data_IF_139131905116
#
_entry.id   IF_139131905116
#
_cell.length_a   1.000
_cell.length_b   1.000
_cell.length_c   1.000
_cell.angle_alpha   90.00
_cell.angle_beta   90.00
_cell.angle_gamma   90.00
#
_symmetry.space_group_name_H-M   'P 1'
#
loop_
_entity.id
_entity.type
_entity.pdbx_description
1 polymer ?
#
# COMPACT_ATOMS: atom_id res chain seq x y z
N UNK A 1 -3.25 -13.66 21.72
CA UNK A 1 -1.61 -14.70 21.23
C UNK A 1 -1.56 -14.75 19.81
N UNK A 2 -2.34 -15.15 19.19
CA UNK A 2 -2.91 -15.36 17.18
C UNK A 2 -2.15 -13.73 16.94
N UNK A 3 -3.35 -12.79 17.22
CA UNK A 3 -3.13 -11.80 16.61
C UNK A 3 -2.23 -10.79 16.98
N UNK A 4 -1.66 -10.92 18.11
CA UNK A 4 -0.21 -10.35 18.48
C UNK A 4 0.86 -10.58 17.71
N UNK A 5 1.28 -12.04 16.85
CA UNK A 5 2.29 -12.53 16.12
C UNK A 5 1.79 -12.38 14.95
N UNK A 6 0.41 -12.02 14.32
CA UNK A 6 0.09 -11.38 12.90
C UNK A 6 0.28 -10.27 12.89
N UNK A 7 0.34 -9.60 14.05
CA UNK A 7 0.54 -7.51 14.02
C UNK A 7 2.70 -7.65 13.76
N UNK A 8 3.36 -8.69 14.65
CA UNK A 8 4.29 -8.64 14.65
C UNK A 8 5.28 -9.30 12.81
N UNK A 9 4.50 -10.00 12.46
CA UNK A 9 5.07 -9.83 10.86
C UNK A 9 4.60 -9.49 10.05
N UNK A 10 3.44 -8.58 10.29
CA UNK A 10 3.35 -7.29 9.48
C UNK A 10 4.51 -6.15 9.82
N UNK A 11 4.84 -5.88 11.16
CA UNK A 11 5.40 -4.58 11.33
C UNK A 11 6.97 -5.23 10.82
N UNK A 12 7.70 -7.11 10.92
CA UNK A 12 8.56 -7.41 10.94
C UNK A 12 8.67 -6.93 9.36
N UNK A 13 7.58 -6.90 7.83
CA UNK A 13 7.80 -6.77 6.95
C UNK A 13 7.94 -8.11 6.26
N UNK A 14 6.54 -8.88 6.58
CA UNK A 14 6.36 -10.48 6.00
C UNK A 14 4.84 -9.99 5.89
N UNK A 15 4.39 -11.24 4.71
CA UNK A 15 3.10 -11.10 4.15
C UNK A 15 2.64 -12.96 5.21
N UNK A 16 1.75 -12.91 5.25
CA UNK A 16 1.16 -14.58 5.73
C UNK A 16 -0.13 -14.86 5.64
N UNK A 17 -0.45 -15.92 5.49
CA UNK A 17 -2.07 -16.61 4.98
C UNK A 17 -2.07 -17.31 6.05
N UNK A 18 -3.59 -17.30 6.42
CA UNK A 18 -3.93 -18.56 7.81
C UNK A 18 -4.09 -19.96 6.69
N UNK A 19 -3.85 -20.60 7.41
CA UNK A 19 -3.45 -22.37 7.35
C UNK A 19 -4.42 -23.12 8.19
N UNK A 20 -5.58 -24.11 7.73
CA UNK A 20 -6.41 -24.48 8.92
C UNK A 20 -5.63 -26.72 8.25
N UNK A 21 -5.54 -27.17 10.08
CA UNK A 21 -5.25 -28.48 9.83
C UNK A 21 -5.28 -29.58 8.56
N UNK A 22 -6.80 -28.86 8.33
CA UNK A 22 -7.12 -29.62 7.12
C UNK A 22 -6.51 -29.39 5.78
N UNK A 23 -6.21 -28.26 5.43
CA UNK A 23 -5.32 -27.97 4.56
C UNK A 23 -3.87 -28.25 4.57
N UNK A 24 -3.11 -27.79 6.06
CA UNK A 24 -1.57 -28.09 6.47
C UNK A 24 -1.60 -29.50 6.20
N UNK A 25 -2.13 -30.85 6.40
CA UNK A 25 -2.06 -32.02 5.98
C UNK A 25 -2.07 -32.42 4.53
N UNK A 26 -2.33 -31.52 3.59
CA UNK A 26 -1.91 -31.77 2.21
C UNK A 26 -1.19 -30.74 1.60
N UNK A 27 -0.12 -30.20 2.41
CA UNK A 27 1.06 -29.20 2.07
C UNK A 27 2.12 -30.39 2.36
N UNK A 28 2.77 -29.88 0.80
CA UNK A 28 4.58 -30.30 0.18
C UNK A 28 5.92 -29.84 0.56
N UNK A 29 6.78 -30.38 0.51
CA UNK A 29 8.00 -29.26 0.53
C UNK A 29 8.35 -30.00 -0.93
N UNK A 30 8.50 -29.05 -1.78
CA UNK A 30 9.46 -29.11 -2.70
C UNK A 30 9.81 -27.72 -3.29
N UNK A 31 11.25 -28.12 -3.65
CA UNK A 31 11.84 -26.56 -4.28
C UNK A 31 12.27 -25.70 -3.31
N UNK A 32 12.45 -26.05 -2.13
CA UNK A 32 12.75 -25.10 -1.42
C UNK A 32 11.78 -24.99 -0.63
N UNK A 33 10.54 -24.73 -0.63
CA UNK A 33 9.20 -23.95 -0.27
C UNK A 33 8.29 -25.02 0.04
N UNK A 34 7.26 -24.89 0.58
CA UNK A 34 5.92 -25.46 1.35
C UNK A 34 5.04 -25.34 0.15
N UNK A 35 4.33 -25.90 -0.56
CA UNK A 35 3.82 -25.81 -1.17
C UNK A 35 2.01 -26.36 -0.62
N UNK A 36 0.99 -25.81 -1.45
CA UNK A 36 -0.20 -26.28 -0.52
C UNK A 36 -1.20 -27.50 -1.89
N UNK A 37 -1.61 -27.44 -1.63
CA UNK A 37 -2.66 -28.22 -2.94
C UNK A 37 -3.19 -27.70 -4.06
N UNK A 38 -3.15 -26.34 -3.81
CA UNK A 38 -4.09 -25.58 -4.65
C UNK A 38 -2.72 -25.11 -5.55
N UNK A 39 -1.21 -25.16 -5.36
CA UNK A 39 -0.04 -24.56 -6.12
C UNK A 39 0.61 -23.31 -5.16
N UNK A 40 0.14 -22.91 -4.68
CA UNK A 40 0.61 -21.88 -3.48
C UNK A 40 1.37 -21.82 -2.76
N UNK A 41 2.74 -20.88 -3.13
CA UNK A 41 4.18 -21.51 -2.42
C UNK A 41 4.96 -20.72 -1.35
N UNK A 42 4.92 -21.09 -0.21
CA UNK A 42 5.35 -20.66 1.24
C UNK A 42 6.84 -20.28 1.56
N UNK A 43 7.32 -19.64 1.88
CA UNK A 43 8.97 -20.22 2.78
C UNK A 43 8.82 -20.71 3.90
N UNK A 44 8.05 -20.66 4.42
CA UNK A 44 8.03 -21.48 5.92
C UNK A 44 6.53 -21.60 7.01
N UNK A 45 6.39 -22.37 7.89
CA UNK A 45 5.12 -22.41 8.42
C UNK A 45 5.64 -21.60 9.49
N UNK A 46 4.68 -20.76 10.23
CA UNK A 46 4.59 -19.85 11.60
C UNK A 46 3.55 -20.59 12.40
N UNK A 47 4.11 -21.27 13.40
CA UNK A 47 3.14 -22.00 14.34
C UNK A 47 3.12 -20.75 15.77
N UNK A 48 1.85 -19.67 15.86
CA UNK A 48 1.65 -19.23 16.66
C UNK A 48 1.43 -19.87 18.04
N UNK A 49 1.74 -19.58 19.57
CA UNK A 49 1.38 -19.59 21.04
C UNK A 49 2.10 -21.24 21.23
N UNK A 50 1.24 -21.62 22.39
CA UNK A 50 1.33 -22.83 22.86
C UNK A 50 0.08 -24.24 22.01
N UNK A 51 0.86 -24.70 21.33
CA UNK A 51 0.10 -25.44 20.16
C UNK A 51 -0.78 -26.68 21.05
N UNK A 52 -2.15 -26.65 20.44
CA UNK A 52 -2.57 -27.86 20.72
C UNK A 52 -3.16 -27.98 19.41
N UNK A 53 -2.19 -29.16 18.59
CA UNK A 53 -2.41 -29.40 17.25
C UNK A 53 -2.54 -30.99 17.83
N UNK A 54 -3.49 -31.60 16.55
CA UNK A 54 -4.21 -32.95 16.53
C UNK A 54 -2.59 -33.21 16.20
N UNK A 55 -2.26 -34.33 16.74
CA UNK A 55 -0.86 -35.83 16.53
C UNK A 55 -0.89 -35.90 15.27
N UNK A 56 -1.54 -36.22 14.13
CA UNK A 56 -1.19 -36.70 12.99
C UNK A 56 -0.53 -35.00 12.03
N UNK A 57 -0.86 -33.96 12.62
CA UNK A 57 -0.49 -32.42 11.88
C UNK A 57 0.88 -32.59 12.41
N UNK A 58 1.16 -32.67 13.87
CA UNK A 58 3.09 -32.65 14.08
C UNK A 58 3.42 -33.26 13.69
N UNK A 59 2.70 -34.58 13.56
CA UNK A 59 4.06 -35.81 12.58
C UNK A 59 3.97 -35.20 11.57
N UNK A 60 2.98 -34.61 10.66
CA UNK A 60 3.26 -33.95 8.99
C UNK A 60 4.05 -32.50 9.13
N UNK A 61 3.91 -31.82 10.27
CA UNK A 61 4.98 -30.82 10.31
C UNK A 61 6.52 -31.22 10.61
N UNK A 62 6.49 -32.55 10.95
CA UNK A 62 7.93 -33.01 11.18
C UNK A 62 8.64 -33.31 10.33
N UNK A 63 8.01 -34.09 9.36
CA UNK A 63 8.19 -34.45 7.89
C UNK A 63 8.59 -33.58 7.00
N UNK A 64 7.69 -32.39 6.87
CA UNK A 64 8.20 -31.42 6.21
C UNK A 64 9.26 -30.57 6.84
N UNK A 65 9.09 -30.42 8.06
CA UNK A 65 10.82 -30.19 8.45
C UNK A 65 11.86 -31.02 8.41
N UNK A 66 11.98 -32.42 8.28
CA UNK A 66 12.90 -33.26 7.78
C UNK A 66 13.18 -32.92 6.51
N UNK A 67 12.04 -32.77 5.69
CA UNK A 67 12.63 -32.91 3.77
C UNK A 67 13.45 -31.22 4.19
N UNK A 68 13.63 -30.82 4.96
CA UNK A 68 13.92 -29.23 5.49
C UNK A 68 13.21 -27.39 5.02
N UNK A 69 11.80 -27.77 5.75
CA UNK A 69 10.97 -26.76 5.82
C UNK A 69 11.04 -25.94 6.99
N UNK A 70 11.20 -24.53 6.73
CA UNK A 70 11.06 -23.68 7.91
C UNK A 70 9.93 -23.41 8.49
N UNK A 71 9.96 -24.00 9.30
CA UNK A 71 8.93 -24.11 10.76
C UNK A 71 9.53 -23.50 12.08
N UNK A 72 8.87 -22.13 11.77
CA UNK A 72 8.87 -21.24 12.86
C UNK A 72 8.34 -20.77 13.92
N UNK A 73 8.47 -20.73 15.45
CA UNK A 73 7.54 -20.53 16.24
C UNK A 73 7.11 -18.91 16.37
N UNK A 74 5.47 -18.48 16.91
CA UNK A 74 5.33 -17.35 16.54
C UNK A 74 5.98 -15.69 16.38
N UNK A 75 6.80 -15.97 17.30
CA UNK A 75 7.65 -14.40 17.66
C UNK A 75 8.89 -14.79 17.24
N UNK A 76 9.68 -15.43 16.49
CA UNK A 76 10.78 -15.39 16.27
C UNK A 76 11.43 -14.71 14.35
N UNK A 77 11.29 -12.84 14.68
CA UNK A 77 11.60 -12.70 13.80
C UNK A 77 13.16 -13.24 13.00
N UNK A 78 13.76 -13.25 13.48
CA UNK A 78 15.41 -13.86 13.04
C UNK A 78 15.21 -14.73 12.23
N UNK A 79 14.19 -15.92 12.43
CA UNK A 79 14.26 -17.16 12.11
C UNK A 79 13.24 -16.44 10.75
N UNK A 80 12.73 -15.78 10.53
CA UNK A 80 11.49 -15.39 9.79
C UNK A 80 12.14 -14.53 8.28
N UNK A 81 13.54 -13.81 8.46
CA UNK A 81 14.51 -12.84 8.31
C UNK A 81 15.30 -14.06 7.69
N UNK A 82 15.91 -15.12 8.06
CA UNK A 82 16.57 -16.16 7.79
C UNK A 82 15.85 -17.46 6.85
N UNK A 83 14.22 -17.04 6.55
CA UNK A 83 13.29 -18.07 5.83
C UNK A 83 13.05 -17.11 4.41
N UNK A 84 12.80 -15.95 4.81
CA UNK A 84 12.52 -14.62 3.69
C UNK A 84 12.97 -13.72 3.96
N UNK A 85 13.01 -12.39 2.59
CA UNK A 85 13.65 -11.00 2.85
C UNK A 85 12.47 -10.41 3.19
N UNK A 86 12.44 -9.40 4.17
CA UNK A 86 11.20 -8.71 4.54
C UNK A 86 11.66 -7.19 3.64
N UNK A 87 9.68 -7.18 3.64
CA UNK A 87 9.75 -5.73 3.00
C UNK A 87 10.18 -4.76 3.30
N UNK A 88 11.55 -4.00 3.68
CA UNK A 88 11.62 -3.04 4.26
C UNK A 88 10.74 -1.94 3.78
N UNK A 89 9.80 -1.44 2.82
CA UNK A 89 8.76 -0.63 3.24
C UNK A 89 8.15 -0.47 4.22
N UNK A 90 7.20 -1.75 4.42
CA UNK A 90 6.40 -2.44 6.02
C UNK A 90 7.80 -1.89 7.22
N UNK A 91 8.32 -2.84 7.15
CA UNK A 91 9.51 -2.82 8.63
C UNK A 91 10.10 -1.26 9.04
N UNK A 92 10.50 -0.60 7.70
CA UNK A 92 11.32 0.72 8.41
C UNK A 92 10.19 2.05 7.80
N UNK A 93 9.13 1.82 7.34
CA UNK A 93 8.80 3.30 7.16
C UNK A 93 6.85 3.34 7.37
N UNK A 94 6.92 2.00 8.00
CA UNK A 94 4.84 1.95 8.01
C UNK A 94 4.38 1.66 6.81
N UNK A 95 4.71 1.55 5.87
CA UNK A 95 4.03 2.02 4.89
C UNK A 95 2.91 0.33 4.66
N UNK A 96 1.77 1.05 4.37
CA UNK A 96 0.98 -0.74 4.07
C UNK A 96 1.08 -1.26 2.60
N UNK A 97 1.37 -2.10 2.08
CA UNK A 97 1.30 -3.35 1.05
C UNK A 97 1.02 -4.17 0.45
N UNK A 98 1.07 -4.82 -0.26
CA UNK A 98 0.38 -6.03 -0.69
C UNK A 98 1.47 -6.11 -2.10
N UNK A 99 1.81 -7.12 -2.35
CA UNK A 99 2.69 -7.43 -3.40
C UNK A 99 2.06 -8.85 -3.79
N UNK A 100 2.10 -9.20 -5.20
CA UNK A 100 2.04 -9.84 -6.20
C UNK A 100 2.61 -9.91 -7.14
N UNK A 101 3.04 -11.65 -7.47
CA UNK A 101 3.74 -12.21 -8.83
C UNK A 101 2.57 -11.92 -10.01
N UNK A 102 3.12 -11.59 -11.14
CA UNK A 102 2.63 -11.54 -12.32
C UNK A 102 3.56 -12.07 -13.29
N UNK A 103 3.40 -11.79 -15.12
CA UNK A 103 3.67 -12.62 -16.04
C UNK A 103 5.27 -11.80 -16.12
N UNK A 104 5.27 -10.54 -15.80
CA UNK A 104 7.42 -10.44 -16.06
C UNK A 104 7.89 -9.96 -14.78
N UNK A 105 6.85 -10.49 -13.43
CA UNK A 105 7.92 -10.02 -12.31
C UNK A 105 6.73 -9.45 -11.10
N UNK A 106 6.50 -8.48 -10.46
CA UNK A 106 5.95 -8.37 -9.77
C UNK A 106 5.06 -7.20 -9.57
N UNK A 107 3.78 -6.80 -8.86
CA UNK A 107 3.42 -5.79 -8.60
C UNK A 107 3.19 -5.42 -7.28
N UNK A 108 2.93 -4.00 -6.98
CA UNK A 108 2.81 -4.03 -5.38
C UNK A 108 1.93 -2.72 -5.32
N UNK A 109 0.87 -2.73 -4.34
CA UNK A 109 0.19 -1.60 -4.09
C UNK A 109 0.73 -1.15 -2.45
N UNK A 110 0.96 0.30 -2.59
CA UNK A 110 1.49 0.77 -1.43
C UNK A 110 0.38 1.71 -1.11
N UNK A 111 0.28 2.19 0.33
CA UNK A 111 -0.05 3.13 0.61
C UNK A 111 0.30 4.11 2.06
N UNK A 112 1.22 5.13 1.29
CA UNK A 112 0.92 5.49 3.33
C UNK A 112 -0.61 6.49 4.17
N UNK A 113 -0.84 5.31 5.16
CA UNK A 113 -1.70 5.52 6.25
C UNK A 113 -0.77 5.90 7.42
N UNK A 114 0.23 6.68 7.11
CA UNK A 114 0.76 7.48 8.58
C UNK A 114 0.60 8.84 8.74
N UNK A 115 0.78 9.86 9.39
CA UNK A 115 0.54 11.10 8.82
C UNK A 115 1.47 11.71 9.03
N UNK A 116 2.38 11.61 8.34
CA UNK A 116 3.79 12.14 7.45
C UNK A 116 3.99 11.71 6.21
N UNK A 117 4.40 13.02 5.53
CA UNK A 117 5.04 12.63 3.67
C UNK A 117 6.29 11.89 4.36
N UNK A 118 6.68 10.54 3.33
CA UNK A 118 7.82 9.52 3.52
C UNK A 118 8.49 10.24 2.13
N UNK A 119 9.76 10.76 2.10
CA UNK A 119 10.72 10.61 1.50
C UNK A 119 11.79 10.21 1.43
N UNK A 120 11.69 8.61 0.65
CA UNK A 120 12.53 7.69 1.35
C UNK A 120 13.37 6.92 0.07
N UNK A 121 14.57 6.15 0.15
CA UNK A 121 15.17 5.54 -0.80
C UNK A 121 15.15 3.94 -0.24
N UNK A 122 14.20 2.64 -0.33
CA UNK A 122 14.20 1.57 0.60
C UNK A 122 14.55 0.17 -0.75
N UNK A 123 15.25 -0.83 -0.28
CA UNK A 123 15.36 -1.89 -0.58
C UNK A 123 14.28 -2.59 -0.98
N UNK A 124 13.98 -3.23 -2.24
CA UNK A 124 12.79 -4.20 -2.30
C UNK A 124 12.91 -5.64 -2.07
N UNK A 125 12.68 -6.47 -1.49
CA UNK A 125 12.67 -7.88 -1.19
C UNK A 125 12.69 -8.92 -2.62
N UNK A 126 12.27 -8.43 -3.27
CA UNK A 126 12.87 -9.01 -4.76
C UNK A 126 13.71 -8.56 -5.69
N UNK A 127 14.39 -8.54 -6.66
CA UNK A 127 15.31 -8.44 -6.93
C UNK A 127 15.36 -7.81 -8.26
N UNK A 128 14.55 -7.14 -8.77
CA UNK A 128 14.17 -6.71 -10.03
C UNK A 128 14.81 -5.33 -10.26
N UNK A 129 15.10 -5.03 -11.58
CA UNK A 129 16.08 -4.12 -11.81
C UNK A 129 15.26 -2.48 -12.85
N UNK A 130 14.35 -3.24 -13.22
CA UNK A 130 13.25 -2.28 -14.00
C UNK A 130 11.93 -2.08 -13.18
N UNK A 131 11.20 -0.72 -13.39
CA UNK A 131 10.06 -0.57 -12.31
C UNK A 131 9.03 0.69 -13.24
N UNK A 132 8.12 0.69 -13.30
CA UNK A 132 7.13 1.64 -13.07
C UNK A 132 6.40 2.08 -11.93
N UNK A 133 6.67 3.33 -11.18
CA UNK A 133 4.99 3.99 -10.68
C UNK A 133 3.97 4.13 -11.87
N UNK A 134 2.83 3.92 -10.90
CA UNK A 134 1.58 4.13 -11.61
C UNK A 134 0.90 4.65 -10.51
N UNK A 135 0.09 5.95 -11.05
CA UNK A 135 -0.90 6.69 -9.62
C UNK A 135 -2.51 6.23 -10.28
N UNK A 136 -2.93 5.50 -9.18
CA UNK A 136 -4.24 4.67 -9.59
C UNK A 136 -5.29 6.05 -10.10
N UNK A 137 -5.22 6.41 -9.15
CA UNK A 137 -6.12 7.93 -9.33
C UNK A 137 -5.95 9.43 -10.94
N UNK A 138 -4.66 9.33 -10.91
CA UNK A 138 -4.88 9.73 -12.26
C UNK A 138 -4.48 8.94 -13.43
N UNK A 139 -4.39 8.00 -13.35
CA UNK A 139 -4.23 7.65 -14.37
C UNK A 139 -2.76 7.43 -15.73
N UNK A 140 -1.81 8.24 -14.61
CA UNK A 140 -0.68 8.49 -14.83
C UNK A 140 0.74 8.04 -14.42
N UNK A 141 1.62 7.38 -14.66
CA UNK A 141 2.98 6.35 -14.73
C UNK A 141 4.39 7.23 -14.96
N UNK A 142 5.00 6.49 -14.50
CA UNK A 142 6.38 7.03 -14.43
C UNK A 142 7.26 6.06 -14.63
N UNK A 143 8.64 5.60 -15.02
CA UNK A 143 9.54 4.56 -15.09
C UNK A 143 9.69 5.33 -13.33
N UNK A 144 10.35 3.96 -12.72
CA UNK A 144 10.72 3.92 -11.10
C UNK A 144 12.21 3.48 -11.38
N UNK A 145 13.21 4.72 -10.55
CA UNK A 145 14.86 4.57 -10.49
C UNK A 145 15.18 3.14 -9.70
N UNK A 146 15.30 2.36 -10.15
CA UNK A 146 16.39 0.86 -8.58
C UNK A 146 17.20 1.31 -8.78
N UNK A 147 17.78 1.55 -8.05
CA UNK A 147 19.65 1.99 -7.96
C UNK A 147 20.25 0.69 -6.97
N UNK A 148 21.18 1.01 -6.15
CA UNK A 148 21.79 0.60 -5.20
C UNK A 148 21.17 0.37 -3.85
N UNK A 149 21.04 1.27 -3.59
CA UNK A 149 19.82 1.64 -1.94
C UNK A 149 18.62 1.01 -2.39
N UNK A 150 18.32 0.89 -3.45
CA UNK A 150 16.55 0.34 -3.82
C UNK A 150 15.65 1.41 -4.89
N UNK A 151 14.59 1.26 -4.20
CA UNK A 151 13.38 2.44 -5.23
C UNK A 151 13.31 4.02 -4.41
N UNK A 152 13.46 4.60 -4.58
CA UNK A 152 12.69 6.02 -4.23
C UNK A 152 11.31 6.35 -4.35
N UNK A 153 10.88 6.30 -3.48
CA UNK A 153 9.34 6.48 -2.90
C UNK A 153 9.33 7.87 -2.47
N UNK A 154 8.46 8.45 -2.60
CA UNK A 154 7.88 10.17 -2.38
C UNK A 154 6.34 9.94 -2.21
N UNK A 155 5.87 9.49 -0.99
CA UNK A 155 4.17 9.41 -0.89
C UNK A 155 3.83 10.22 -0.13
N UNK A 156 3.01 11.10 -0.14
CA UNK A 156 2.12 11.90 1.07
C UNK A 156 1.53 11.09 1.76
N UNK A 157 0.93 11.57 2.79
CA UNK A 157 -0.13 11.60 3.86
C UNK A 157 -1.25 10.45 3.49
N UNK A 158 -1.65 9.57 3.40
CA UNK A 158 -2.80 9.34 2.66
C UNK A 158 -2.74 8.87 1.26
N UNK A 159 -1.81 8.68 0.51
CA UNK A 159 -1.64 8.75 -0.67
C UNK A 159 -1.13 7.35 -1.32
N UNK A 160 -1.74 6.36 -2.17
CA UNK A 160 -1.20 5.33 -2.63
C UNK A 160 -1.09 5.39 -4.01
N UNK A 161 0.11 4.10 -4.45
CA UNK A 161 0.90 4.29 -5.66
C UNK A 161 1.33 2.54 -5.90
N UNK A 162 0.71 1.81 -7.10
CA UNK A 162 1.16 0.69 -7.36
C UNK A 162 2.45 1.03 -8.38
N UNK A 163 3.82 0.00 -7.86
CA UNK A 163 4.79 -0.43 -8.49
C UNK A 163 4.52 -1.79 -8.93
N UNK A 164 5.20 -1.79 -10.24
CA UNK A 164 5.15 -2.83 -11.38
C UNK A 164 6.71 -2.81 -11.55
N UNK A 165 7.53 -3.98 -11.35
CA UNK A 165 8.35 -4.45 -11.40
C UNK A 165 9.37 -5.68 -12.28
N UNK A 166 10.47 -5.57 -12.81
CA UNK A 166 10.84 -6.92 -14.05
C UNK A 166 12.17 -6.88 -14.14
N UNK A 167 12.71 -7.90 -14.44
CA UNK A 167 14.21 -8.19 -14.94
C UNK A 167 14.09 -7.85 -16.25
N UNK A 168 13.06 -7.21 -16.87
CA UNK A 168 12.90 -7.20 -18.35
C UNK A 168 13.15 -5.40 -18.62
N UNK A 169 13.43 -5.02 -19.54
CA UNK A 169 13.62 -3.13 -19.59
C UNK A 169 12.10 -2.78 -19.57
N UNK A 170 11.92 -1.75 -19.32
CA UNK A 170 10.17 -1.21 -19.41
C UNK A 170 10.05 -0.77 -20.95
N UNK A 171 10.71 -0.19 -21.49
CA UNK A 171 10.47 -0.75 -23.25
C UNK A 171 10.08 -1.80 -23.73
N UNK A 172 10.65 -3.34 -23.61
CA UNK A 172 9.61 -4.35 -23.45
C UNK A 172 8.38 -4.75 -22.70
N UNK A 173 8.34 -4.15 -22.14
CA UNK A 173 6.81 -4.43 -21.30
C UNK A 173 5.67 -3.91 -22.51
N UNK A 174 4.89 -5.25 -22.73
CA UNK A 174 3.57 -4.85 -23.10
C UNK A 174 2.26 -4.18 -22.57
N UNK A 175 2.83 -3.19 -22.47
CA UNK A 175 1.86 -2.20 -21.45
C UNK A 175 0.49 -2.29 -22.92
N UNK A 176 -0.59 -2.00 -22.66
CA UNK A 176 -1.76 -1.76 -23.05
C UNK A 176 -1.80 -0.39 -24.21
N UNK A 177 -2.39 -0.30 -25.18
CA UNK A 177 -2.06 0.54 -26.18
C UNK A 177 -2.65 1.90 -25.51
N UNK A 178 -3.06 2.08 -24.47
CA UNK A 178 -3.73 3.43 -23.96
C UNK A 178 -2.70 3.77 -22.77
N UNK A 179 -1.61 3.28 -23.03
CA UNK A 179 -0.52 3.23 -21.52
C UNK A 179 0.28 4.45 -22.02
N UNK A 180 0.63 5.86 -22.42
CA UNK A 180 1.61 6.16 -22.58
C UNK A 180 2.43 6.12 -21.72
N UNK A 181 4.18 6.11 -21.56
CA UNK A 181 4.93 6.04 -20.72
C UNK A 181 5.42 7.54 -20.69
N UNK A 182 4.66 8.60 -19.97
CA UNK A 182 4.74 10.16 -20.42
C UNK A 182 5.37 11.04 -18.87
N UNK A 183 6.77 10.89 -19.30
CA UNK A 183 7.07 12.05 -18.70
C UNK A 183 7.66 11.73 -16.88
N UNK A 184 8.93 12.44 -16.60
CA UNK A 184 8.55 12.32 -14.67
C UNK A 184 7.94 12.77 -14.32
N UNK A 185 6.83 12.40 -13.54
CA UNK A 185 6.35 12.81 -11.95
C UNK A 185 6.99 13.88 -11.90
N UNK A 186 6.95 15.18 -12.00
CA UNK A 186 8.16 15.80 -11.26
C UNK A 186 7.77 15.49 -9.97
N UNK A 187 8.94 15.42 -9.16
CA UNK A 187 8.89 15.60 -7.86
C UNK A 187 8.28 17.12 -7.41
N UNK A 188 7.39 17.32 -6.45
CA UNK A 188 7.05 18.49 -6.42
C UNK A 188 8.04 19.63 -6.78
N UNK A 189 8.15 20.43 -8.09
CA UNK A 189 9.44 21.10 -7.66
C UNK A 189 9.57 21.87 -6.63
N UNK A 190 10.80 22.10 -6.28
CA UNK A 190 11.19 23.31 -5.60
C UNK A 190 10.15 24.91 -5.59
N UNK A 191 10.01 25.30 -6.92
CA UNK A 191 8.90 26.00 -7.22
C UNK A 191 7.59 25.78 -7.47
N UNK A 192 7.31 25.19 -6.73
CA UNK A 192 5.24 25.22 -6.92
C UNK A 192 5.30 26.25 -6.23
N UNK A 193 4.35 26.89 -6.95
CA UNK A 193 3.80 27.71 -6.42
C UNK A 193 2.58 27.96 -5.63
N UNK A 194 2.16 27.75 -4.57
CA UNK A 194 1.09 27.21 -3.65
C UNK A 194 0.27 29.12 -3.43
N UNK A 195 -1.21 28.62 -4.09
CA UNK A 195 -2.16 29.57 -3.82
C UNK A 195 -3.01 28.78 -2.16
N UNK A 196 -2.67 30.02 -1.29
CA UNK A 196 -4.10 29.18 -0.34
C UNK A 196 -4.87 30.15 -0.14
N UNK A 197 -6.23 28.91 0.02
CA UNK A 197 -7.78 29.71 -0.14
C UNK A 197 -8.26 29.24 1.45
N UNK A 198 -7.84 29.08 2.16
CA UNK A 198 -7.80 28.83 3.65
C UNK A 198 -8.67 29.87 3.92
N UNK A 199 -8.64 31.15 3.96
CA UNK A 199 -9.30 32.32 4.69
C UNK A 199 -9.87 33.02 3.55
N UNK A 200 -10.17 32.29 2.29
CA UNK A 200 -11.02 32.56 1.36
C UNK A 200 -12.41 33.07 1.88
N UNK A 201 -13.26 33.82 1.16
CA UNK A 201 -15.23 33.24 1.06
C UNK A 201 -15.33 32.29 0.53
N UNK A 202 -16.34 31.28 1.60
CA UNK A 202 -16.61 30.32 1.16
C UNK A 202 -18.16 30.44 0.87
N UNK A 203 -18.88 29.44 0.23
CA UNK A 203 -20.14 29.34 -0.07
C UNK A 203 -20.12 27.76 0.43
N UNK A 204 -20.86 27.05 1.36
CA UNK A 204 -21.05 25.97 1.86
C UNK A 204 -22.90 25.80 0.97
N UNK A 205 -22.94 24.37 0.41
CA UNK A 205 -24.47 23.90 0.11
C UNK A 205 -24.60 22.22 0.51
N UNK A 206 -26.05 21.95 0.40
CA UNK A 206 -25.84 20.67 0.50
C UNK A 206 -26.52 19.78 -0.72
N UNK A 207 -26.25 18.77 -1.00
CA UNK A 207 -26.77 17.91 -1.60
C UNK A 207 -27.06 16.49 -1.24
N UNK A 208 -27.82 15.66 -1.61
CA UNK A 208 -28.43 14.03 -0.84
C UNK A 208 -28.50 14.03 0.44
N UNK A 209 -28.84 15.25 1.32
CA UNK A 209 -28.69 15.53 2.22
C UNK A 209 -29.81 14.87 3.64
N UNK A 210 -29.74 14.44 4.38
CA UNK A 210 -29.89 14.03 5.15
C UNK A 210 -29.94 13.89 6.80
N UNK A 211 -30.93 14.55 7.80
CA UNK A 211 -32.22 15.37 7.17
C UNK A 211 -31.78 16.68 6.40
N UNK A 212 -32.39 17.22 5.90
CA UNK A 212 -32.37 17.80 5.16
C UNK A 212 -32.27 19.89 5.61
N UNK A 213 -31.11 19.55 5.29
CA UNK A 213 -30.94 21.17 5.70
C UNK A 213 -31.25 22.59 5.35
N UNK A 214 -31.62 22.39 3.80
CA UNK A 214 -32.21 23.39 3.17
C UNK A 214 -31.65 25.40 3.26
N UNK A 215 -30.82 25.15 4.22
CA UNK A 215 -29.65 26.37 3.64
C UNK A 215 -28.29 26.22 3.23
N UNK A 216 -28.02 27.47 2.87
CA UNK A 216 -26.91 27.86 2.35
C UNK A 216 -25.35 28.52 3.63
N UNK A 217 -24.31 28.02 3.33
CA UNK A 217 -23.60 29.19 4.64
C UNK A 217 -22.53 29.73 3.53
N UNK A 218 -22.28 30.92 4.46
CA UNK A 218 -21.15 31.97 3.74
C UNK A 218 -20.27 32.24 5.24
N UNK A 219 -19.29 31.47 4.72
CA UNK A 219 -18.14 31.38 5.42
C UNK A 219 -16.82 31.83 5.29
N UNK A 220 -16.13 32.27 6.42
CA UNK A 220 -15.11 33.24 6.20
C UNK A 220 -14.02 31.86 6.04
N UNK A 221 -13.37 31.46 5.66
CA UNK A 221 -12.54 30.39 5.52
C UNK A 221 -13.04 28.97 5.73
N UNK A 222 -12.47 27.83 5.40
CA UNK A 222 -13.07 26.60 5.78
C UNK A 222 -13.22 25.92 7.04
N UNK A 223 -14.77 25.47 7.26
CA UNK A 223 -14.81 25.29 8.61
C UNK A 223 -15.51 23.53 8.15
N UNK A 224 -15.80 22.91 9.37
CA UNK A 224 -16.63 21.92 9.22
C UNK A 224 -18.06 22.67 9.55
N UNK A 225 -18.79 21.62 8.75
CA UNK A 225 -19.90 22.02 8.75
C UNK A 225 -21.21 21.41 9.96
N UNK A 226 -20.56 20.47 10.89
CA UNK A 226 -21.15 19.96 12.39
C UNK A 226 -21.65 21.15 13.59
N UNK A 227 -20.76 22.59 12.95
CA UNK A 227 -20.50 23.63 14.08
C UNK A 227 -21.47 24.36 13.43
N UNK A 228 -22.30 24.32 12.12
CA UNK A 228 -22.95 25.40 11.37
C UNK A 228 -24.44 25.84 12.17
N UNK A 229 -25.20 24.61 12.27
CA UNK A 229 -26.61 24.93 13.11
C UNK A 229 -26.84 23.37 13.53
N UNK A 230 -27.81 22.84 14.20
CA UNK A 230 -28.06 21.44 14.67
C UNK A 230 -28.28 20.65 13.66
N UNK A 231 -29.01 21.33 12.76
CA UNK A 231 -29.26 20.06 10.98
C UNK A 231 -28.31 19.93 10.59
N UNK A 232 -27.37 20.57 10.56
CA UNK A 232 -25.68 19.99 9.73
C UNK A 232 -24.87 19.33 10.61
N UNK A 233 -25.04 19.32 11.53
CA UNK A 233 -24.51 18.62 12.39
C UNK A 233 -24.75 16.99 12.46
N UNK A 234 -25.91 16.94 12.30
CA UNK A 234 -26.82 15.17 12.45
C UNK A 234 -26.87 14.89 11.02
N UNK A 235 -26.61 15.99 9.51
CA UNK A 235 -26.80 15.52 8.46
C UNK A 235 -25.45 14.33 8.18
N UNK A 236 -26.17 13.41 6.95
CA UNK A 236 -25.72 12.45 6.66
C UNK A 236 -25.92 13.10 5.02
N UNK A 237 -24.95 13.11 4.44
CA UNK A 237 -24.64 13.39 2.69
C UNK A 237 -23.69 13.84 2.29
N UNK A 238 -23.72 14.48 1.38
CA UNK A 238 -22.63 15.77 0.57
C UNK A 238 -22.57 16.84 0.78
N UNK A 239 -21.45 17.47 1.25
CA UNK A 239 -21.80 19.24 1.62
C UNK A 239 -20.55 19.68 0.65
N UNK A 240 -21.10 20.96 -0.25
CA UNK A 240 -20.06 21.30 -1.62
C UNK A 240 -19.94 22.55 -0.91
N UNK A 241 -18.22 23.15 -1.01
CA UNK A 241 -17.54 23.78 -0.83
C UNK A 241 -17.25 24.52 -2.42
N UNK A 242 -17.79 25.95 -2.29
CA UNK A 242 -17.66 26.94 -3.37
C UNK A 242 -16.67 28.29 -3.18
N UNK A 243 -15.14 28.01 -3.70
CA UNK A 243 -14.81 29.65 -3.67
C UNK A 243 -14.50 30.13 -5.17
N UNK A 244 -13.96 30.99 -5.30
CA UNK A 244 -13.56 32.08 -6.49
C UNK A 244 -12.27 32.42 -5.82
N UNK A 245 -11.39 32.58 -6.94
CA UNK A 245 -10.02 32.83 -6.73
C UNK A 245 -9.20 33.28 -8.06
N UNK A 246 -8.18 34.57 -8.30
CA UNK A 246 -8.31 35.02 -9.23
C UNK A 246 -6.80 34.49 -9.66
N UNK A 247 -6.25 34.02 -11.04
CA UNK A 247 -5.42 33.59 -11.32
C UNK A 247 -4.56 34.95 -12.36
N UNK A 248 -3.86 34.87 -12.19
CA UNK A 248 -2.93 35.57 -13.29
C UNK A 248 -2.78 35.00 -15.04
N UNK A 249 -2.89 36.01 -16.23
CA UNK A 249 -2.84 34.90 -17.30
C UNK A 249 -1.41 33.85 -17.67
N UNK A 250 -0.52 34.25 -17.09
CA UNK A 250 0.32 33.70 -16.82
C UNK A 250 0.68 32.05 -15.91
N UNK A 251 0.33 32.35 -14.60
CA UNK A 251 -0.28 31.19 -14.39
C UNK A 251 -1.50 30.49 -14.31
N UNK A 252 -2.41 30.83 -15.25
CA UNK A 252 -3.39 30.53 -15.80
C UNK A 252 -2.94 28.98 -17.28
N UNK A 253 -1.83 28.87 -17.55
CA UNK A 253 -1.58 28.35 -18.27
C UNK A 253 -0.54 27.88 -17.96
N UNK A 254 -0.22 27.57 -17.12
CA UNK A 254 0.47 26.42 -15.84
C UNK A 254 -0.16 25.56 -15.40
N UNK A 255 0.74 23.96 -15.26
CA UNK A 255 -0.55 23.01 -14.59
C UNK A 255 -0.39 22.66 -12.90
N UNK A 256 -1.71 22.91 -12.84
CA UNK A 256 -1.92 23.06 -11.18
C UNK A 256 -2.46 21.49 -10.91
#
# INVERSE_FOLDING_TARGET
EFIKVILDIDKAGFDCDYISDKYLRTCTFKNGMIETAAGTRYKGIIIPGNNIMPSDVIEHISELKSQGAKIIKGDNIKAMEQAAKPELMRKNLGLKMIRRANSIGHHYFIANLTSKDIASSVALAVNEKHGIWYNPMTSKYHEATIGDKGIQLNLKSGESRILITSNKPVNEWKLGSKVKVGGKEAIAAADSKTIDLTENAWKLSFTEDAPKVGETFNLKGVKSWEGLSEKAKVMMGTGVYETTFKLSKDDAQKQW
#
